data_IF_902639726665
#
_entry.id   IF_902639726665
#
_cell.length_a   1.000
_cell.length_b   1.000
_cell.length_c   1.000
_cell.angle_alpha   90.00
_cell.angle_beta   90.00
_cell.angle_gamma   90.00
#
_symmetry.space_group_name_H-M   'P 1'
#
loop_
_entity.id
_entity.type
_entity.pdbx_description
1 polymer ?
#
# COMPACT_ATOMS: atom_id res chain seq x y z
N UNK A 1 -18.31 2.29 17.31
CA UNK A 1 -17.22 1.65 17.54
C UNK A 1 -15.99 2.70 17.35
N UNK A 2 -16.20 2.98 16.21
CA UNK A 2 -15.04 4.01 15.56
C UNK A 2 -14.28 5.16 16.53
N UNK A 3 -15.40 6.33 17.12
CA UNK A 3 -15.16 7.47 17.59
C UNK A 3 -15.07 7.09 18.94
N UNK A 4 -15.35 5.62 19.82
CA UNK A 4 -14.98 5.01 21.22
C UNK A 4 -13.26 5.19 21.01
N UNK A 5 -12.79 4.24 19.78
CA UNK A 5 -11.81 3.92 19.51
C UNK A 5 -10.46 5.41 19.40
N UNK A 6 -11.11 5.44 18.62
CA UNK A 6 -10.29 7.28 18.96
C UNK A 6 -10.28 8.27 19.60
N UNK A 7 -11.24 7.98 20.84
CA UNK A 7 -11.12 8.63 22.40
C UNK A 7 -10.15 7.92 23.27
N UNK A 8 -10.35 6.26 22.79
CA UNK A 8 -8.99 6.30 23.67
C UNK A 8 -7.76 6.36 23.09
N UNK A 9 -7.39 6.11 21.42
CA UNK A 9 -6.73 6.35 21.18
C UNK A 9 -5.86 7.72 21.53
N UNK A 10 -6.71 8.83 21.62
CA UNK A 10 -6.49 10.16 21.47
C UNK A 10 -5.95 10.57 23.49
N UNK A 11 -6.49 9.88 23.97
CA UNK A 11 -5.92 9.70 25.70
C UNK A 11 -4.36 9.11 25.57
N UNK A 12 -4.47 8.02 25.31
CA UNK A 12 -2.85 7.44 25.16
C UNK A 12 -1.80 8.08 24.78
N UNK A 13 -2.39 8.51 23.53
CA UNK A 13 -1.31 9.52 22.65
C UNK A 13 -1.11 10.94 23.03
N UNK A 14 -1.74 11.71 23.94
CA UNK A 14 -2.21 12.84 23.82
C UNK A 14 -2.44 13.82 22.76
N UNK A 15 -3.41 13.09 22.22
CA UNK A 15 -3.63 13.80 20.81
C UNK A 15 -5.28 14.45 20.99
N UNK A 16 -5.08 15.64 20.64
CA UNK A 16 -6.48 17.08 20.51
C UNK A 16 -7.96 15.68 19.80
N UNK A 17 -8.56 15.23 19.54
CA UNK A 17 -9.37 14.47 18.80
C UNK A 17 -9.58 15.32 17.59
N UNK A 18 -10.18 16.75 17.92
CA UNK A 18 -10.31 17.32 16.90
C UNK A 18 -9.44 18.15 15.58
N UNK A 19 -8.19 17.12 15.85
CA UNK A 19 -7.08 17.16 15.19
C UNK A 19 -7.38 15.70 13.71
N UNK A 20 -8.01 14.73 14.01
CA UNK A 20 -8.44 13.80 13.48
C UNK A 20 -9.58 13.99 12.16
N UNK A 21 -8.99 13.61 11.37
CA UNK A 21 -10.21 13.82 10.06
C UNK A 21 -10.76 12.15 9.88
N UNK A 22 -11.83 11.65 10.24
CA UNK A 22 -12.34 10.54 10.34
C UNK A 22 -13.00 10.29 8.70
N UNK A 23 -13.41 8.54 8.35
CA UNK A 23 -13.89 8.30 6.92
C UNK A 23 -14.96 7.26 7.29
N UNK A 24 -15.87 7.45 6.53
CA UNK A 24 -16.57 6.62 6.32
C UNK A 24 -17.50 6.62 5.08
N UNK A 25 -17.88 4.78 4.74
CA UNK A 25 -18.40 4.47 3.25
C UNK A 25 -19.81 4.60 3.04
N UNK A 26 -20.46 4.97 4.03
CA UNK A 26 -22.04 5.12 3.70
C UNK A 26 -22.02 6.55 4.15
N UNK A 27 -23.16 7.05 2.29
CA UNK A 27 -23.22 8.33 2.68
C UNK A 27 -24.20 8.74 3.60
N UNK A 28 -25.45 7.64 3.46
CA UNK A 28 -26.52 7.53 4.27
C UNK A 28 -25.74 8.24 5.92
N UNK A 29 -25.02 7.61 6.52
CA UNK A 29 -24.46 7.65 7.72
C UNK A 29 -23.59 8.73 7.75
N UNK A 30 -23.31 9.53 6.75
CA UNK A 30 -22.30 10.41 6.84
C UNK A 30 -23.62 11.95 7.11
N UNK A 31 -24.77 11.41 6.44
CA UNK A 31 -25.20 12.63 6.02
C UNK A 31 -26.34 12.72 7.52
N UNK A 32 -26.46 11.15 8.37
CA UNK A 32 -27.07 11.47 9.92
C UNK A 32 -25.92 12.32 10.60
N UNK A 33 -25.00 11.84 10.18
CA UNK A 33 -23.81 13.21 11.26
C UNK A 33 -24.01 14.43 11.19
N UNK A 34 -24.26 14.46 9.80
CA UNK A 34 -23.97 16.03 9.28
C UNK A 34 -24.75 16.81 9.83
N UNK A 35 -26.61 16.07 10.23
CA UNK A 35 -27.88 16.67 10.34
C UNK A 35 -28.19 16.60 11.79
N UNK A 36 -29.12 17.45 11.93
CA UNK A 36 -29.95 17.46 13.54
C UNK A 36 -30.28 15.52 13.55
N UNK A 37 -29.14 15.39 14.94
CA UNK A 37 -29.69 13.97 15.41
C UNK A 37 -31.56 14.06 15.71
N UNK A 38 -31.93 14.34 16.12
CA UNK A 38 -33.46 14.68 16.74
C UNK A 38 -34.58 14.43 15.48
N UNK A 39 -33.90 14.03 14.39
CA UNK A 39 -34.82 14.07 13.08
C UNK A 39 -35.00 12.64 12.82
N UNK A 40 -34.31 11.98 13.22
CA UNK A 40 -33.62 10.46 12.74
C UNK A 40 -34.54 9.43 13.67
N UNK A 41 -34.98 8.31 13.50
CA UNK A 41 -35.24 7.50 14.61
C UNK A 41 -34.65 7.30 16.07
N UNK A 42 -34.88 7.22 16.94
CA UNK A 42 -34.39 6.74 18.12
C UNK A 42 -33.18 6.33 18.37
N UNK A 43 -32.91 5.15 17.33
CA UNK A 43 -31.96 4.50 17.46
C UNK A 43 -30.56 4.98 16.41
N UNK A 44 -31.36 5.47 15.35
CA UNK A 44 -30.16 6.53 14.43
C UNK A 44 -29.69 7.67 15.64
N UNK A 45 -30.76 8.57 16.01
CA UNK A 45 -30.82 9.56 16.94
C UNK A 45 -29.60 9.24 18.31
N UNK A 46 -29.67 8.50 19.16
CA UNK A 46 -28.96 7.68 20.37
C UNK A 46 -27.38 7.32 19.40
N UNK A 47 -27.24 7.00 18.22
CA UNK A 47 -25.93 6.60 17.53
C UNK A 47 -24.91 7.87 17.26
N UNK A 48 -25.71 8.71 16.35
CA UNK A 48 -25.38 10.44 16.07
C UNK A 48 -25.05 11.30 17.13
N UNK A 49 -25.85 10.94 18.45
CA UNK A 49 -25.63 12.57 19.40
C UNK A 49 -24.25 11.08 19.98
N UNK A 50 -23.95 10.03 20.36
CA UNK A 50 -23.14 9.75 20.80
C UNK A 50 -21.81 9.67 20.17
N UNK A 51 -21.87 10.05 18.68
CA UNK A 51 -20.40 10.04 18.02
C UNK A 51 -20.34 11.85 18.04
N UNK A 52 -21.39 12.28 18.30
CA UNK A 52 -21.11 13.97 18.12
C UNK A 52 -20.61 14.65 19.17
N UNK A 53 -20.56 13.37 20.46
CA UNK A 53 -19.98 13.77 21.76
C UNK A 53 -18.59 13.76 21.84
N UNK A 54 -18.12 13.47 20.84
CA UNK A 54 -16.48 13.48 21.01
C UNK A 54 -15.99 13.84 19.38
N UNK A 55 -16.94 14.28 18.77
CA UNK A 55 -16.29 14.23 16.95
C UNK A 55 -17.14 15.72 16.56
N UNK A 56 -16.41 16.44 15.79
CA UNK A 56 -16.98 17.74 15.04
C UNK A 56 -18.25 16.83 14.00
N UNK A 57 -18.85 17.74 13.02
CA UNK A 57 -19.41 17.01 11.44
C UNK A 57 -18.74 17.24 10.22
N UNK A 58 -17.55 18.37 10.93
CA UNK A 58 -16.40 18.92 10.16
C UNK A 58 -15.65 18.25 9.85
N UNK A 59 -15.12 17.12 10.80
CA UNK A 59 -13.73 16.45 10.49
C UNK A 59 -14.43 14.98 9.67
N UNK A 60 -16.03 14.66 9.56
CA UNK A 60 -16.15 13.61 8.68
C UNK A 60 -16.10 13.60 7.16
N UNK A 61 -15.95 12.38 6.57
CA UNK A 61 -15.92 12.46 5.10
C UNK A 61 -15.78 11.50 4.62
N UNK A 62 -16.87 11.27 3.30
CA UNK A 62 -16.99 10.29 2.54
C UNK A 62 -15.93 9.27 1.94
N UNK A 63 -15.49 8.09 2.13
CA UNK A 63 -14.85 7.17 1.63
C UNK A 63 -15.40 6.00 0.78
N UNK A 64 -15.54 5.90 -0.83
CA UNK A 64 -15.89 4.70 -1.70
C UNK A 64 -16.18 3.78 -0.57
N UNK A 65 -17.05 2.89 -0.36
CA UNK A 65 -16.77 1.16 -0.01
C UNK A 65 -15.83 0.26 -0.61
N UNK A 66 -15.44 0.59 -2.16
CA UNK A 66 -14.33 0.20 -2.53
C UNK A 66 -13.09 0.74 -2.64
N UNK A 67 -12.80 1.56 -1.53
CA UNK A 67 -11.71 2.32 -1.22
C UNK A 67 -11.66 2.31 0.43
N UNK A 68 -12.46 1.92 1.33
CA UNK A 68 -12.67 1.55 2.73
C UNK A 68 -11.78 0.90 2.98
N UNK A 69 -10.67 1.11 3.76
CA UNK A 69 -10.01 0.05 4.58
C UNK A 69 -10.10 -0.63 5.22
N UNK A 70 -11.09 0.20 6.41
CA UNK A 70 -11.36 -0.54 7.58
C UNK A 70 -12.38 -1.91 7.05
N UNK A 71 -13.21 -1.63 5.92
CA UNK A 71 -13.61 -2.90 5.55
C UNK A 71 -12.97 -4.28 5.56
N UNK A 72 -11.91 -3.90 4.57
CA UNK A 72 -10.80 -5.39 4.77
C UNK A 72 -10.08 -5.66 5.88
N UNK A 73 -9.93 -4.77 7.21
CA UNK A 73 -9.05 -5.05 8.29
C UNK A 73 -10.54 -5.34 8.90
N UNK A 74 -11.95 -5.15 9.05
CA UNK A 74 -12.58 -6.04 9.61
C UNK A 74 -12.92 -6.89 9.69
N UNK A 75 -12.98 -7.74 8.09
CA UNK A 75 -13.29 -8.85 7.48
C UNK A 75 -11.82 -9.43 7.74
N UNK A 76 -10.82 -9.46 8.53
CA UNK A 76 -9.92 -10.26 8.83
C UNK A 76 -9.01 -10.80 7.63
N UNK A 77 -8.97 -10.12 6.56
CA UNK A 77 -7.73 -10.28 5.50
C UNK A 77 -6.54 -10.57 5.98
N UNK A 78 -6.03 -11.92 6.15
CA UNK A 78 -4.79 -12.22 6.22
C UNK A 78 -4.04 -11.75 4.94
N UNK A 79 -2.84 -11.15 5.22
CA UNK A 79 -1.66 -10.60 4.08
C UNK A 79 -1.26 -12.07 3.40
N UNK A 80 -1.40 -13.18 3.72
CA UNK A 80 -1.81 -14.61 2.94
C UNK A 80 -2.82 -14.89 2.36
N UNK A 81 -3.86 -14.10 2.18
CA UNK A 81 -5.06 -14.09 1.61
C UNK A 81 -5.07 -12.45 0.58
N UNK A 82 -4.20 -11.57 0.71
CA UNK A 82 -4.25 -11.04 -0.02
C UNK A 82 -4.11 -11.42 -1.40
N UNK A 83 -3.09 -12.06 -1.61
CA UNK A 83 -2.10 -12.75 -2.67
C UNK A 83 -3.09 -12.75 -3.64
N UNK A 84 -4.75 -13.41 -2.91
CA UNK A 84 -5.32 -14.77 -3.94
C UNK A 84 -6.60 -13.58 -4.45
N UNK A 85 -6.42 -12.47 -4.62
CA UNK A 85 -7.69 -11.67 -5.10
C UNK A 85 -7.17 -11.02 -6.17
N UNK A 86 -7.81 -11.58 -7.31
CA UNK A 86 -7.37 -11.32 -8.58
C UNK A 86 -7.83 -10.33 -10.02
N UNK A 87 -8.43 -8.97 -8.84
CA UNK A 87 -9.26 -8.14 -9.84
C UNK A 87 -8.33 -6.72 -9.59
N UNK A 88 -8.18 -5.82 -10.65
CA UNK A 88 -7.50 -4.98 -11.39
C UNK A 88 -7.60 -4.28 -9.43
N UNK A 89 -8.70 -3.73 -9.40
CA UNK A 89 -8.51 -2.69 -7.89
C UNK A 89 -7.80 -3.44 -6.99
N UNK A 90 -7.52 -4.18 -6.71
CA UNK A 90 -6.53 -4.65 -5.77
C UNK A 90 -5.36 -3.87 -5.55
N UNK A 91 -4.36 -3.88 -6.76
CA UNK A 91 -3.37 -3.48 -6.99
C UNK A 91 -2.99 -2.40 -6.30
N UNK A 92 -3.59 -1.09 -6.72
CA UNK A 92 -3.76 0.01 -6.50
C UNK A 92 -4.30 0.04 -5.01
N UNK A 93 -5.24 -0.65 -4.43
CA UNK A 93 -5.71 -0.69 -3.07
C UNK A 93 -4.67 -1.23 -2.47
N UNK A 94 -3.94 -2.32 -2.76
CA UNK A 94 -3.18 -3.32 -1.78
C UNK A 94 -1.60 -2.28 -1.51
N UNK A 95 -1.21 -1.10 -2.78
CA UNK A 95 -0.59 -0.27 -2.13
C UNK A 95 -0.54 0.93 -1.54
N UNK A 96 -2.13 1.46 -1.50
CA UNK A 96 -3.02 2.39 -0.59
C UNK A 96 -2.84 1.94 0.57
N UNK A 97 -3.81 0.52 1.14
CA UNK A 97 -3.48 0.15 2.44
C UNK A 97 -1.95 0.36 2.94
N UNK A 98 -1.10 -0.49 2.16
CA UNK A 98 0.36 -0.35 2.60
C UNK A 98 0.78 1.03 3.08
N UNK A 99 0.97 2.07 1.66
CA UNK A 99 1.01 3.19 2.52
C UNK A 99 0.34 3.78 3.50
N UNK A 100 -0.97 3.46 3.79
CA UNK A 100 -1.46 4.41 4.73
C UNK A 100 -0.97 3.62 6.40
N UNK A 101 -1.40 2.22 6.40
CA UNK A 101 -0.08 1.95 7.26
C UNK A 101 0.80 2.19 8.05
N UNK A 102 1.68 2.26 6.41
CA UNK A 102 3.05 2.82 6.98
C UNK A 102 3.34 4.36 7.35
N UNK A 103 2.57 4.86 6.72
CA UNK A 103 2.02 6.52 7.49
C UNK A 103 1.15 6.40 8.76
N UNK A 104 0.54 5.74 9.30
CA UNK A 104 -0.07 5.51 10.38
C UNK A 104 0.84 5.66 11.32
N UNK A 105 1.81 4.42 10.71
CA UNK A 105 3.37 3.74 11.93
C UNK A 105 4.19 5.22 11.48
N UNK A 106 4.57 6.08 10.57
CA UNK A 106 5.10 7.05 10.63
C UNK A 106 4.58 8.23 12.09
N UNK A 107 3.19 8.43 11.64
CA UNK A 107 2.81 9.97 12.37
C UNK A 107 2.65 8.99 14.32
N UNK A 108 2.67 7.38 14.75
CA UNK A 108 2.66 7.21 15.58
C UNK A 108 4.10 7.65 16.38
N UNK A 109 5.27 7.61 15.33
CA UNK A 109 6.93 7.49 15.82
C UNK A 109 7.27 8.52 16.02
N UNK A 110 6.80 9.84 15.30
CA UNK A 110 7.17 11.28 14.82
C UNK A 110 6.49 12.25 14.82
N UNK A 111 6.76 13.76 15.92
CA UNK A 111 6.02 14.69 15.79
C UNK A 111 5.22 15.81 14.70
N UNK A 112 6.35 15.17 13.38
CA UNK A 112 5.76 15.47 11.96
C UNK A 112 4.74 14.55 11.46
N UNK A 113 3.44 15.18 11.52
CA UNK A 113 2.78 13.91 11.17
C UNK A 113 1.82 14.72 9.31
N UNK A 114 1.25 13.60 8.85
CA UNK A 114 1.09 13.63 7.70
C UNK A 114 -0.71 13.77 7.49
N UNK A 115 -1.43 14.58 7.66
CA UNK A 115 -2.79 14.62 7.49
C UNK A 115 -3.20 14.86 6.48
N UNK A 116 -3.13 14.99 5.17
CA UNK A 116 -3.82 14.67 3.75
C UNK A 116 -3.96 13.73 2.92
N UNK A 117 -4.08 13.83 1.58
CA UNK A 117 -4.20 12.67 1.18
C UNK A 117 -3.04 12.00 0.56
N UNK A 118 -2.61 10.55 0.39
CA UNK A 118 -1.91 9.90 -0.12
C UNK A 118 -0.79 10.15 -1.17
N UNK A 119 0.67 11.23 -0.87
CA UNK A 119 1.48 11.51 -1.58
C UNK A 119 2.03 10.05 -2.54
N UNK A 120 2.62 10.54 -4.09
CA UNK A 120 3.00 9.82 -5.04
C UNK A 120 4.01 9.17 -4.27
N UNK A 121 5.07 9.90 -3.47
CA UNK A 121 6.45 9.49 -2.51
C UNK A 121 5.72 7.96 -1.65
N UNK A 122 4.74 8.46 -1.42
CA UNK A 122 4.23 7.21 0.27
C UNK A 122 3.78 5.85 -0.67
N UNK A 123 3.35 6.09 -1.99
CA UNK A 123 2.60 5.10 -2.96
C UNK A 123 3.89 4.38 -3.57
N UNK A 124 4.76 4.93 -4.18
CA UNK A 124 6.17 4.62 -4.07
C UNK A 124 7.10 3.53 -3.15
N UNK A 125 7.01 3.94 -1.68
CA UNK A 125 7.10 3.78 -0.58
C UNK A 125 6.69 2.42 -0.25
N UNK A 126 5.59 2.08 -0.35
CA UNK A 126 4.47 0.55 -0.56
C UNK A 126 4.72 0.05 -1.36
N UNK A 127 4.86 0.40 -3.03
CA UNK A 127 5.61 -0.31 -3.65
C UNK A 127 6.79 -0.76 -3.49
N UNK A 128 8.05 -0.19 -3.25
CA UNK A 128 9.03 -0.93 -2.74
C UNK A 128 9.65 -1.55 -1.70
N UNK A 129 8.52 -1.50 -1.12
CA UNK A 129 8.45 -2.44 0.38
C UNK A 129 7.92 -3.84 -0.25
N UNK A 130 6.78 -3.64 -0.75
CA UNK A 130 6.00 -4.91 -1.35
C UNK A 130 7.23 -5.41 -2.28
N UNK A 131 7.69 -4.90 -3.29
CA UNK A 131 8.89 -5.27 -3.91
C UNK A 131 10.66 -6.08 -3.29
N UNK A 132 10.62 -5.49 -2.31
CA UNK A 132 12.15 -6.18 -1.37
C UNK A 132 11.33 -7.41 -0.23
N UNK A 133 9.83 -7.13 -0.08
CA UNK A 133 9.14 -8.42 0.71
C UNK A 133 9.20 -9.59 0.34
N UNK A 134 9.15 -9.76 -1.35
CA UNK A 134 8.86 -11.13 -2.75
C UNK A 134 10.31 -11.22 -2.74
N UNK A 135 11.41 -10.38 -3.03
CA UNK A 135 13.12 -10.52 -3.21
C UNK A 135 13.56 -11.32 -1.68
N UNK A 136 12.91 -10.94 -0.52
CA UNK A 136 13.27 -11.17 0.32
C UNK A 136 12.54 -13.10 0.71
N UNK A 137 11.85 -13.02 0.16
CA UNK A 137 11.02 -14.12 0.52
C UNK A 137 11.41 -15.38 -0.76
N UNK A 138 11.65 -15.05 -1.73
CA UNK A 138 12.04 -15.88 -2.94
C UNK A 138 13.97 -15.84 -3.75
N UNK A 139 14.34 -14.92 -2.62
CA UNK A 139 15.60 -14.84 -3.37
C UNK A 139 16.72 -14.84 -1.96
N UNK A 140 16.22 -15.09 -0.86
CA UNK A 140 16.43 -14.57 0.69
C UNK A 140 18.16 -15.18 0.89
N UNK A 141 18.67 -16.21 0.10
CA UNK A 141 20.01 -16.84 -0.12
C UNK A 141 20.92 -15.48 -1.00
N UNK A 142 20.14 -15.06 -2.22
CA UNK A 142 21.16 -14.26 -2.81
C UNK A 142 21.14 -13.19 -2.32
N UNK A 143 20.13 -12.40 -1.42
CA UNK A 143 19.88 -11.12 -1.09
C UNK A 143 21.28 -11.14 0.24
N UNK A 144 21.61 -12.65 0.94
CA UNK A 144 22.61 -12.31 2.51
C UNK A 144 23.93 -12.45 1.60
N UNK A 145 23.76 -13.16 0.61
CA UNK A 145 25.26 -13.00 0.00
C UNK A 145 25.55 -11.92 -0.62
N UNK A 146 25.11 -11.02 -1.08
CA UNK A 146 25.40 -9.61 -1.72
C UNK A 146 25.31 -8.63 -0.70
N UNK A 147 24.41 -8.59 0.43
CA UNK A 147 24.56 -7.94 1.65
C UNK A 147 26.41 -7.98 2.24
N UNK A 148 26.20 -9.46 1.99
CA UNK A 148 27.56 -9.75 2.80
C UNK A 148 28.78 -9.66 2.03
N UNK A 149 28.59 -9.41 0.65
CA UNK A 149 29.68 -8.93 -0.60
C UNK A 149 30.26 -10.35 -0.97
N UNK A 150 29.82 -11.20 -0.39
CA UNK A 150 29.92 -12.68 -1.27
C UNK A 150 29.63 -13.04 -2.65
N UNK A 151 30.67 -13.94 -3.12
CA UNK A 151 29.81 -14.87 -4.36
C UNK A 151 28.87 -15.21 -4.63
N UNK A 152 27.97 -15.14 -5.38
CA UNK A 152 26.41 -15.75 -5.18
C UNK A 152 26.87 -17.33 -5.06
N UNK A 153 26.30 -18.35 -4.77
CA UNK A 153 26.15 -19.82 -4.73
C UNK A 153 25.88 -19.96 -6.15
N UNK A 154 27.28 -20.94 -6.89
CA UNK A 154 26.99 -21.37 -8.35
C UNK A 154 25.88 -21.88 -8.61
N UNK A 155 24.94 -22.50 -7.33
CA UNK A 155 23.93 -23.06 -7.66
C UNK A 155 22.28 -21.65 -8.04
N UNK A 156 22.45 -20.60 -8.02
CA UNK A 156 21.66 -19.98 -8.39
C UNK A 156 21.87 -18.92 -9.94
N UNK A 157 20.38 -19.48 -10.25
CA UNK A 157 20.00 -19.50 -11.70
C UNK A 157 20.58 -17.72 -11.76
N UNK A 158 20.77 -17.04 -11.31
CA UNK A 158 21.04 -15.62 -11.26
C UNK A 158 22.34 -15.21 -11.60
N UNK A 159 23.27 -15.79 -10.61
CA UNK A 159 24.61 -15.46 -10.89
C UNK A 159 25.29 -15.34 -11.80
N UNK A 160 24.59 -15.74 -13.12
CA UNK A 160 25.18 -15.22 -14.55
C UNK A 160 24.59 -13.97 -15.08
N UNK A 161 23.46 -13.46 -14.78
CA UNK A 161 23.33 -12.05 -14.57
C UNK A 161 23.56 -10.94 -13.50
N UNK A 162 24.84 -11.01 -13.25
CA UNK A 162 25.71 -10.23 -12.63
C UNK A 162 25.40 -9.66 -11.76
N UNK A 163 24.12 -9.99 -10.94
CA UNK A 163 22.90 -9.32 -9.83
C UNK A 163 23.72 -8.61 -8.44
N UNK A 164 23.36 -7.48 -8.45
CA UNK A 164 24.13 -6.31 -7.80
C UNK A 164 22.58 -5.74 -6.34
N UNK A 165 22.95 -5.27 -5.37
CA UNK A 165 22.52 -4.42 -4.56
C UNK A 165 22.12 -3.01 -4.88
N UNK A 166 20.81 -2.70 -5.17
CA UNK A 166 20.80 -0.80 -5.32
C UNK A 166 19.55 -1.08 -4.33
N UNK A 167 19.66 0.30 -3.44
CA UNK A 167 18.22 0.53 -2.20
C UNK A 167 17.80 -0.91 -1.86
N UNK A 168 19.04 -1.42 -1.13
CA UNK A 168 18.03 -2.57 -0.77
C UNK A 168 17.32 -4.08 -1.29
N UNK A 169 17.28 -3.31 -2.70
CA UNK A 169 16.30 -4.45 -4.08
C UNK A 169 17.69 -5.18 -4.79
N UNK A 170 17.25 -6.17 -5.75
CA UNK A 170 18.44 -6.78 -6.14
C UNK A 170 17.70 -6.23 -7.76
N UNK A 171 18.76 -5.87 -8.05
CA UNK A 171 18.83 -5.10 -9.72
C UNK A 171 19.73 -6.39 -10.73
N UNK A 172 19.21 -6.59 -11.44
CA UNK A 172 20.62 -7.43 -12.69
C UNK A 172 21.94 -6.07 -13.44
N UNK A 173 23.11 -6.65 -13.42
CA UNK A 173 23.62 -6.31 -14.28
C UNK A 173 23.85 -6.54 -15.94
N UNK A 174 24.54 -5.82 -16.45
CA UNK A 174 25.04 -6.82 -17.78
C UNK A 174 25.01 -5.89 -18.67
N UNK A 175 24.84 -6.25 -20.19
CA UNK A 175 25.02 -6.11 -21.56
C UNK A 175 24.82 -4.36 -21.83
N UNK A 176 23.47 -3.85 -21.02
CA UNK A 176 22.90 -2.33 -21.04
C UNK A 176 24.08 -1.39 -20.19
N UNK A 177 24.68 -2.03 -19.80
CA UNK A 177 25.63 -0.76 -18.53
C UNK A 177 25.67 0.59 -18.90
N UNK A 178 26.20 0.20 -20.35
CA UNK A 178 26.97 1.76 -21.08
C UNK A 178 25.92 2.36 -22.04
N UNK A 179 24.55 1.86 -22.10
CA UNK A 179 23.79 2.51 -23.18
C UNK A 179 23.40 3.62 -22.50
N UNK A 180 22.65 4.64 -23.44
CA UNK A 180 22.46 6.11 -22.94
C UNK A 180 21.15 6.02 -22.77
N UNK A 181 20.44 4.98 -21.40
CA UNK A 181 19.40 4.49 -21.22
C UNK A 181 19.42 5.11 -19.63
N UNK A 182 17.90 5.41 -19.22
CA UNK A 182 17.68 5.31 -18.01
C UNK A 182 18.20 4.22 -16.83
N UNK A 183 18.66 4.58 -15.41
CA UNK A 183 19.34 3.68 -14.81
C UNK A 183 18.30 2.66 -14.51
N UNK A 184 17.09 2.47 -14.42
CA UNK A 184 16.53 1.39 -14.52
C UNK A 184 15.76 0.34 -15.50
N UNK A 185 16.08 0.93 -16.72
CA UNK A 185 15.88 0.33 -18.04
C UNK A 185 17.58 -0.76 -18.14
N UNK A 186 18.60 0.27 -17.45
CA UNK A 186 20.06 -0.62 -17.65
C UNK A 186 20.30 -1.58 -16.55
N UNK A 187 19.47 -1.43 -15.13
CA UNK A 187 19.81 -2.22 -14.18
C UNK A 187 18.36 -2.85 -13.88
N UNK A 188 17.25 -3.64 -14.64
CA UNK A 188 16.18 -4.27 -14.46
C UNK A 188 15.97 -5.00 -12.89
N UNK A 189 14.91 -4.92 -12.28
CA UNK A 189 14.49 -4.98 -10.81
C UNK A 189 14.33 -6.93 -11.41
N UNK A 190 14.82 -7.90 -10.43
CA UNK A 190 14.21 -8.88 -10.39
C UNK A 190 13.43 -9.66 -9.34
N UNK A 191 12.05 -10.18 -9.91
CA UNK A 191 10.86 -10.39 -9.40
C UNK A 191 10.87 -12.18 -9.67
N UNK A 192 10.58 -12.88 -8.97
CA UNK A 192 9.44 -14.36 -9.25
C UNK A 192 8.44 -13.96 -9.48
N UNK A 193 8.09 -14.82 -10.70
CA UNK A 193 6.86 -14.25 -11.85
C UNK A 193 5.34 -14.90 -10.69
N UNK A 194 5.35 -16.11 -10.20
CA UNK A 194 4.59 -16.74 -9.44
C UNK A 194 4.28 -16.31 -8.50
N UNK A 195 5.25 -15.35 -7.69
CA UNK A 195 4.66 -14.70 -6.61
C UNK A 195 3.34 -13.87 -7.11
N UNK A 196 2.14 -13.56 -6.16
CA UNK A 196 0.96 -12.87 -6.18
C UNK A 196 1.04 -11.63 -6.48
N UNK A 197 2.05 -11.04 -5.84
CA UNK A 197 1.99 -9.29 -5.63
C UNK A 197 2.77 -9.40 -7.34
N UNK A 198 3.52 -9.86 -8.19
CA UNK A 198 3.72 -9.87 -9.26
C UNK A 198 3.13 -10.07 -10.14
N UNK A 199 1.91 -11.03 -9.53
CA UNK A 199 1.09 -11.35 -10.96
C UNK A 199 -0.07 -10.40 -10.60
N UNK A 200 -0.33 -9.64 -9.53
CA UNK A 200 -1.46 -8.30 -9.50
C UNK A 200 -0.38 -7.40 -10.79
N UNK A 201 0.62 -7.10 -10.40
CA UNK A 201 1.49 -6.28 -10.64
C UNK A 201 1.57 -6.25 -12.29
N UNK A 202 1.40 -7.57 -13.16
CA UNK A 202 1.72 -7.86 -14.45
C UNK A 202 0.04 -7.61 -15.22
N UNK A 203 -0.72 -7.68 -14.00
CA UNK A 203 -2.40 -7.79 -14.38
C UNK A 203 -2.62 -6.24 -14.55
N UNK A 204 -2.22 -5.37 -13.27
CA UNK A 204 -2.61 -4.53 -13.31
C UNK A 204 -1.77 -3.38 -14.91
N UNK A 205 -0.56 -3.69 -14.88
CA UNK A 205 0.27 -3.27 -16.33
C UNK A 205 -0.52 -3.30 -17.58
N UNK A 206 -0.55 -4.61 -17.66
CA UNK A 206 -1.69 -5.28 -18.92
C UNK A 206 -3.31 -4.75 -19.30
N UNK A 207 -4.04 -4.31 -17.69
CA UNK A 207 -5.54 -3.84 -17.79
C UNK A 207 -4.49 -2.02 -18.13
N UNK A 208 -4.31 -1.48 -17.40
CA UNK A 208 -3.72 0.15 -17.93
C UNK A 208 -3.00 0.31 -19.33
N UNK A 209 -2.67 -1.03 -20.03
CA UNK A 209 -2.22 -0.72 -21.22
C UNK A 209 -3.45 -1.31 -21.99
N UNK A 210 -4.28 -1.44 -21.91
CA UNK A 210 -5.56 -1.55 -22.27
C UNK A 210 -5.73 -2.85 -23.26
N UNK A 211 -4.85 -3.98 -22.76
CA UNK A 211 -4.78 -5.29 -22.85
C UNK A 211 -3.61 -5.44 -24.37
N UNK A 212 -3.17 -4.43 -24.33
CA UNK A 212 -1.70 -4.40 -25.58
C UNK A 212 -1.01 -6.08 -25.41
N UNK A 213 -0.88 -6.79 -26.74
CA UNK A 213 -0.33 -7.45 -26.73
C UNK A 213 1.12 -7.81 -25.12
N UNK A 214 1.65 -9.22 -25.00
CA UNK A 214 2.62 -9.22 -24.20
C UNK A 214 3.73 -8.73 -23.91
N UNK A 215 4.11 -8.40 -25.45
CA UNK A 215 5.57 -7.54 -25.77
C UNK A 215 5.20 -6.26 -25.18
N UNK A 216 4.79 -5.69 -24.93
CA UNK A 216 4.04 -4.49 -24.39
C UNK A 216 4.37 -4.63 -23.20
N UNK A 217 3.19 -5.01 -22.34
CA UNK A 217 3.20 -5.16 -20.59
C UNK A 217 4.51 -6.05 -20.59
N UNK A 218 5.92 -6.66 -21.85
CA UNK A 218 6.91 -6.52 -20.34
C UNK A 218 7.76 -5.61 -21.18
N UNK A 219 7.44 -5.03 -22.04
CA UNK A 219 8.64 -3.52 -22.11
C UNK A 219 8.22 -2.46 -20.92
N UNK A 220 7.26 -2.38 -20.33
CA UNK A 220 6.20 -1.34 -19.69
C UNK A 220 6.70 -2.02 -18.50
N UNK A 221 6.69 -2.94 -17.91
CA UNK A 221 7.69 -3.73 -16.66
C UNK A 221 8.62 -3.76 -16.54
N UNK A 222 9.40 -3.44 -17.76
CA UNK A 222 10.83 -3.11 -18.07
C UNK A 222 11.78 -1.76 -17.76
N UNK A 223 10.74 -1.00 -17.90
CA UNK A 223 10.69 0.50 -17.81
C UNK A 223 10.84 0.84 -16.60
N UNK A 224 9.23 0.51 -15.81
CA UNK A 224 9.19 0.84 -15.21
C UNK A 224 9.84 0.47 -13.74
N UNK A 225 10.72 -0.59 -13.81
CA UNK A 225 11.38 -1.37 -12.66
C UNK A 225 13.05 -1.82 -12.76
#
# INVERSE_FOLDING_TARGET
>A
MGTRLLKYFCEEADIQPSAATLWIDSKITLRWIRSDPNKWKTFVCNRTTEILQYTSPAQWRHCPGTQNLADHLSRCILPSKLSNLKNWCYYTKLLRVTAWIQRFLHNCRNDERFLFELTAEELQKAKDYWILNVQQQCLKTEMEALRNKRPLPTTSKIERFNPFLKNNQIRLGGRLQFAPLSADVRHPLLLEGNQPFVLLLIKDTHVCLHHLGTRYVLSELCSDF
#
